data_IF_367536496874
#
_entry.id   IF_367536496874
#
_cell.length_a   1.000
_cell.length_b   1.000
_cell.length_c   1.000
_cell.angle_alpha   90.00
_cell.angle_beta   90.00
_cell.angle_gamma   90.00
#
_symmetry.space_group_name_H-M   'P 1'
#
loop_
_entity.id
_entity.type
_entity.pdbx_description
1 polymer ?
#
# COMPACT_ATOMS: atom_id res chain seq x y z
N UNK A 1 -0.41 8.15 -4.86
CA UNK A 1 0.68 7.44 -4.80
C UNK A 1 0.33 6.32 -4.32
N UNK A 2 0.53 4.89 -4.33
CA UNK A 2 0.27 3.90 -3.91
C UNK A 2 1.88 3.04 -3.35
N UNK A 3 1.45 2.10 -2.54
CA UNK A 3 1.74 1.16 -1.88
C UNK A 3 2.28 0.17 -2.08
N UNK A 4 3.49 -0.93 -2.43
CA UNK A 4 2.93 -2.31 -2.58
C UNK A 4 3.17 -3.09 -1.24
N UNK A 5 1.93 -4.05 -1.14
CA UNK A 5 2.67 -5.04 -0.06
C UNK A 5 3.99 -5.92 -0.65
N UNK A 6 4.91 -5.79 0.44
CA UNK A 6 5.97 -6.92 0.35
C UNK A 6 6.32 -7.97 1.28
N UNK A 7 5.59 -7.87 2.39
CA UNK A 7 5.64 -9.02 3.48
C UNK A 7 5.19 -8.83 4.39
N UNK A 8 4.62 -9.78 5.00
CA UNK A 8 3.66 -9.96 5.94
C UNK A 8 3.65 -11.27 7.14
N UNK A 9 4.28 -10.73 8.38
CA UNK A 9 4.69 -11.67 9.21
C UNK A 9 3.38 -12.52 9.99
N UNK A 10 2.14 -11.86 9.25
CA UNK A 10 1.14 -12.31 10.50
C UNK A 10 -0.12 -12.90 9.40
N UNK A 11 -0.17 -13.92 9.56
CA UNK A 11 -1.36 -14.60 8.26
C UNK A 11 -2.63 -13.90 9.06
N UNK A 12 -3.17 -13.59 10.03
CA UNK A 12 -4.21 -12.95 10.45
C UNK A 12 -4.61 -11.62 10.07
N UNK A 13 -3.17 -10.82 9.65
CA UNK A 13 -3.81 -9.74 8.98
C UNK A 13 -4.52 -9.42 7.62
N UNK A 14 -5.19 -8.23 7.26
CA UNK A 14 -5.94 -8.58 6.34
C UNK A 14 -5.33 -8.76 4.82
N UNK A 15 -4.15 -8.51 4.72
CA UNK A 15 -3.02 -8.42 3.44
C UNK A 15 -1.76 -9.35 3.53
N UNK A 16 -2.02 -10.50 4.54
CA UNK A 16 -0.98 -11.52 4.56
C UNK A 16 -1.38 -12.28 3.40
N UNK A 17 -2.59 -12.38 2.64
CA UNK A 17 -2.34 -13.02 1.16
C UNK A 17 -1.94 -11.97 -0.30
N UNK A 18 -1.85 -11.11 0.40
CA UNK A 18 -1.80 -9.83 -0.64
C UNK A 18 -0.43 -9.05 -1.18
N UNK A 19 0.34 -10.31 -1.01
CA UNK A 19 1.69 -9.74 -1.20
C UNK A 19 1.57 -9.57 -2.41
N UNK A 20 2.54 -8.57 -3.05
CA UNK A 20 2.48 -8.35 -4.48
C UNK A 20 1.45 -7.04 -4.80
N UNK A 21 0.45 -7.03 -4.66
CA UNK A 21 -0.74 -6.33 -4.40
C UNK A 21 -0.35 -4.52 -4.30
N UNK A 22 -0.91 -3.69 -4.59
CA UNK A 22 -1.00 -2.20 -4.52
C UNK A 22 -2.28 -1.75 -3.91
N UNK A 23 -1.47 -0.87 -3.53
CA UNK A 23 -3.16 0.04 -2.87
C UNK A 23 -3.03 1.39 -3.02
N UNK A 24 -3.61 2.31 -3.28
CA UNK A 24 -3.30 3.85 -3.11
C UNK A 24 -3.50 4.25 -1.22
N UNK A 25 -2.51 5.31 -1.54
CA UNK A 25 -2.76 5.76 0.24
C UNK A 25 -3.50 6.22 0.33
N UNK A 26 -4.44 6.78 1.22
CA UNK A 26 -5.00 7.35 1.77
C UNK A 26 -4.61 8.66 2.33
N UNK A 27 -3.45 8.00 3.57
CA UNK A 27 -3.39 8.75 4.75
C UNK A 27 -1.81 8.20 5.01
N UNK A 28 -0.62 8.62 5.39
CA UNK A 28 0.27 8.28 5.55
C UNK A 28 0.75 8.22 7.32
N UNK A 29 0.92 6.88 7.77
CA UNK A 29 1.44 7.16 9.43
C UNK A 29 2.77 7.16 9.83
N UNK A 30 2.66 7.17 10.53
CA UNK A 30 4.14 6.77 11.63
C UNK A 30 4.33 5.02 11.62
N UNK A 31 3.48 4.74 12.44
CA UNK A 31 3.78 3.26 12.29
C UNK A 31 3.12 2.35 11.29
N UNK A 32 1.92 2.60 10.95
CA UNK A 32 1.53 1.85 10.20
C UNK A 32 0.68 3.47 8.89
N UNK A 33 0.21 2.54 7.67
CA UNK A 33 -0.23 3.56 7.04
C UNK A 33 -1.68 3.17 5.92
N UNK A 34 -2.65 4.42 6.29
CA UNK A 34 -4.20 3.99 6.00
C UNK A 34 -3.98 3.73 4.67
N UNK A 35 -4.57 2.72 3.83
CA UNK A 35 -4.95 2.68 2.11
C UNK A 35 -6.41 2.39 2.24
N UNK A 36 -6.74 2.50 0.69
CA UNK A 36 -7.93 2.02 -0.15
C UNK A 36 -7.83 0.82 -0.31
N UNK A 37 -9.04 -0.17 0.35
CA UNK A 37 -8.27 -1.68 -0.53
C UNK A 37 -9.38 -2.34 -1.44
N UNK A 38 -10.33 -1.01 -2.39
CA UNK A 38 -11.28 -1.34 -3.74
C UNK A 38 -12.14 -2.27 -2.99
N UNK A 39 -12.92 -2.31 -1.62
CA UNK A 39 -13.58 -3.53 -1.33
C UNK A 39 -15.01 -2.84 -1.75
N UNK A 40 -16.28 -3.47 -2.33
CA UNK A 40 -17.38 -2.86 -2.39
C UNK A 40 -17.91 -1.71 -1.26
N UNK A 41 -17.22 -1.51 -0.27
CA UNK A 41 -17.34 -1.09 1.21
C UNK A 41 -16.44 0.41 0.94
N UNK A 42 -15.43 0.21 -0.16
CA UNK A 42 -14.66 1.22 -0.24
C UNK A 42 -14.10 1.61 1.00
N UNK A 43 -13.80 0.44 2.07
CA UNK A 43 -13.46 0.69 3.13
C UNK A 43 -11.49 1.02 3.12
N UNK A 44 -11.27 1.42 3.91
CA UNK A 44 -9.82 1.83 4.28
C UNK A 44 -8.81 0.79 4.92
N UNK A 45 -7.66 0.35 5.12
CA UNK A 45 -7.27 -0.28 6.26
C UNK A 45 -5.71 -0.39 6.14
N UNK A 46 -5.29 -0.75 7.82
CA UNK A 46 -4.24 -0.18 8.15
C UNK A 46 -3.21 -1.16 7.70
N UNK A 47 -1.48 -0.39 6.95
CA UNK A 47 -0.67 -1.26 6.83
C UNK A 47 0.78 -1.37 7.28
N UNK A 48 1.35 -2.36 8.18
CA UNK A 48 2.25 -1.55 8.64
C UNK A 48 3.76 -1.28 7.79
N UNK A 49 4.26 -0.22 8.34
CA UNK A 49 5.28 0.56 7.34
C UNK A 49 6.27 -0.66 7.07
N UNK A 50 6.68 -1.35 8.01
CA UNK A 50 7.93 -2.47 7.63
C UNK A 50 7.31 -3.66 6.42
N UNK A 51 5.84 -3.43 6.25
CA UNK A 51 4.73 -4.54 5.24
C UNK A 51 5.13 -4.07 4.14
N UNK A 52 5.24 -3.05 3.49
CA UNK A 52 5.13 -2.58 1.83
C UNK A 52 6.39 -1.45 1.69
N UNK A 53 6.41 -0.84 0.52
CA UNK A 53 7.33 -0.34 0.03
C UNK A 53 6.39 1.11 -0.91
N UNK A 54 6.97 2.04 -0.87
CA UNK A 54 6.08 3.14 -1.51
C UNK A 54 6.76 2.84 -2.94
N UNK A 55 5.23 2.83 -3.89
CA UNK A 55 5.39 2.70 -5.17
C UNK A 55 4.82 4.20 -5.91
N UNK A 56 6.09 4.97 -6.13
CA UNK A 56 5.79 6.02 -6.85
C UNK A 56 5.19 6.21 -8.39
N UNK A 57 4.81 6.70 -8.83
CA UNK A 57 3.97 6.84 -9.91
C UNK A 57 5.24 6.71 -11.32
N UNK A 58 4.90 6.35 -11.93
CA UNK A 58 5.98 5.75 -12.99
C UNK A 58 5.71 7.18 -13.54
N UNK A 59 6.72 7.92 -13.94
CA UNK A 59 6.70 9.16 -14.80
C UNK A 59 6.80 8.68 -16.47
N UNK A 60 5.43 8.89 -16.93
CA UNK A 60 5.90 8.59 -18.49
C UNK A 60 6.43 9.40 -19.28
N UNK A 61 6.34 10.71 -18.82
CA UNK A 61 7.24 11.78 -19.11
C UNK A 61 8.72 12.01 -18.71
N UNK A 62 9.30 11.47 -19.01
CA UNK A 62 10.58 11.51 -18.03
C UNK A 62 11.04 12.43 -18.60
N UNK A 63 11.27 13.51 -17.41
CA UNK A 63 11.59 14.51 -17.40
C UNK A 63 13.03 14.97 -18.40
N UNK A 64 12.80 15.98 -18.94
CA UNK A 64 13.65 15.87 -20.24
C UNK A 64 14.47 16.38 -18.60
N UNK A 65 15.02 16.30 -18.79
CA UNK A 65 15.89 16.53 -17.75
C UNK A 65 16.39 17.90 -18.26
#
# INVERSE_FOLDING_TARGET
>A
MNIKIISCDDSKKWYAYKIGESFPVIRWGDVETYVSTYDSYNTGNYVSNCDFEVEYEKETNPTPS
#
